data_IF_592321095719
#
_entry.id   IF_592321095719
#
_cell.length_a   1.000
_cell.length_b   1.000
_cell.length_c   1.000
_cell.angle_alpha   90.00
_cell.angle_beta   90.00
_cell.angle_gamma   90.00
#
_symmetry.space_group_name_H-M   'P 1'
#
loop_
_entity.id
_entity.type
_entity.pdbx_description
1 polymer ?
#
# COMPACT_ATOMS: atom_id res chain seq x y z
N UNK A 1 2.13 10.73 -30.45
CA UNK A 1 2.87 10.28 -29.42
C UNK A 1 3.00 9.57 -28.31
N UNK A 2 3.37 8.48 -27.90
CA UNK A 2 3.59 7.69 -27.34
C UNK A 2 3.53 8.14 -25.78
N UNK A 3 2.17 7.74 -25.18
CA UNK A 3 1.56 7.42 -24.14
C UNK A 3 2.95 7.96 -23.08
N UNK A 4 3.24 8.62 -22.30
CA UNK A 4 4.18 7.86 -21.17
C UNK A 4 3.51 7.32 -20.22
N UNK A 5 4.18 6.00 -19.86
CA UNK A 5 3.27 5.20 -18.66
C UNK A 5 4.13 4.91 -17.30
N UNK A 6 3.94 5.00 -16.68
CA UNK A 6 4.17 5.08 -15.11
C UNK A 6 4.02 3.52 -14.37
N UNK A 7 5.28 3.86 -13.53
CA UNK A 7 5.26 2.22 -12.83
C UNK A 7 5.58 3.37 -11.17
N UNK A 8 4.14 2.32 -10.44
CA UNK A 8 4.43 2.56 -8.89
C UNK A 8 4.70 1.31 -8.14
N UNK A 9 5.82 1.52 -7.07
CA UNK A 9 5.73 0.84 -6.38
C UNK A 9 5.38 1.47 -4.76
N UNK A 10 4.21 0.50 -4.38
CA UNK A 10 4.01 0.66 -3.16
C UNK A 10 3.73 -0.59 -2.11
N UNK A 11 4.48 -0.46 -0.97
CA UNK A 11 4.89 -1.10 0.82
C UNK A 11 4.31 -0.83 1.34
N UNK A 12 3.14 -1.82 1.69
CA UNK A 12 2.74 -1.74 2.99
C UNK A 12 3.87 -1.79 4.40
N UNK A 13 4.33 -0.97 5.13
CA UNK A 13 5.21 -0.97 5.73
C UNK A 13 4.82 -1.06 7.02
N UNK A 14 4.97 -2.15 7.41
CA UNK A 14 3.99 -2.83 8.88
C UNK A 14 5.05 -3.78 9.85
N UNK A 15 4.41 -4.26 10.83
CA UNK A 15 4.77 -5.05 11.67
C UNK A 15 5.17 -6.51 11.01
N UNK A 16 5.91 -7.19 11.58
CA UNK A 16 6.22 -8.38 11.70
C UNK A 16 5.14 -9.77 11.39
N UNK A 17 4.84 -10.28 10.09
CA UNK A 17 3.51 -11.35 10.46
C UNK A 17 2.08 -11.01 11.05
N UNK A 18 1.74 -9.90 10.81
CA UNK A 18 0.65 -9.53 10.96
C UNK A 18 -0.45 -10.60 10.93
N UNK A 19 -0.23 -11.55 10.05
CA UNK A 19 -1.41 -12.77 9.89
C UNK A 19 -1.15 -13.48 10.77
N UNK A 20 0.00 -13.68 11.60
CA UNK A 20 -0.19 -14.70 12.90
C UNK A 20 -0.24 -13.81 14.14
N UNK A 21 -0.20 -12.29 14.01
CA UNK A 21 -0.26 -11.60 15.36
C UNK A 21 -1.64 -11.92 16.30
N UNK A 22 -1.61 -11.95 17.68
CA UNK A 22 -2.29 -12.33 18.14
C UNK A 22 -2.79 -10.93 19.21
N UNK A 23 -3.36 -10.08 19.68
CA UNK A 23 -4.01 -8.87 20.43
C UNK A 23 -3.46 -9.35 21.50
N UNK A 24 -2.69 -8.28 22.30
CA UNK A 24 -2.37 -8.25 23.29
C UNK A 24 -0.57 -8.94 23.29
N UNK A 25 -0.03 -8.65 22.26
CA UNK A 25 1.26 -9.22 22.07
C UNK A 25 2.17 -7.35 21.59
N UNK A 26 3.52 -7.71 21.71
CA UNK A 26 3.91 -6.58 20.69
C UNK A 26 4.22 -6.90 19.40
N UNK A 27 3.88 -5.35 18.58
CA UNK A 27 4.20 -6.55 17.09
C UNK A 27 5.89 -6.23 17.10
N UNK A 28 6.14 -7.06 16.44
CA UNK A 28 7.89 -6.84 16.18
C UNK A 28 7.68 -6.08 14.44
N UNK A 29 9.32 -5.36 14.23
CA UNK A 29 9.44 -4.47 13.17
C UNK A 29 11.02 -5.22 12.79
N UNK A 30 11.36 -6.52 13.09
CA UNK A 30 12.48 -6.81 12.50
C UNK A 30 12.90 -6.82 10.99
N UNK A 31 11.66 -6.63 10.54
CA UNK A 31 11.59 -6.62 8.89
C UNK A 31 12.06 -5.41 8.29
N UNK A 32 12.01 -4.15 9.53
CA UNK A 32 13.18 -2.74 9.11
C UNK A 32 14.45 -3.37 8.71
N UNK A 33 14.60 -4.25 9.20
CA UNK A 33 16.66 -4.31 8.38
C UNK A 33 16.48 -5.30 7.29
N UNK A 34 15.62 -5.69 6.45
CA UNK A 34 15.55 -6.02 5.44
C UNK A 34 14.99 -5.18 4.29
N UNK A 35 14.38 -4.07 4.42
CA UNK A 35 14.37 -3.21 3.60
C UNK A 35 15.20 -2.58 2.92
N UNK A 36 16.44 -2.42 2.75
CA UNK A 36 17.16 -2.03 2.06
C UNK A 36 18.19 -2.76 0.85
N UNK A 37 18.09 -3.67 0.66
CA UNK A 37 17.99 -4.84 -0.25
C UNK A 37 17.08 -4.34 -1.21
N UNK A 38 15.64 -4.27 -0.91
CA UNK A 38 14.56 -4.31 -1.88
C UNK A 38 14.94 -2.61 -2.70
N UNK A 39 15.18 -1.70 -1.36
CA UNK A 39 15.25 -0.60 -2.16
C UNK A 39 16.48 -0.29 -2.74
N UNK A 40 17.66 -1.25 -2.87
CA UNK A 40 18.88 -1.18 -3.43
C UNK A 40 18.88 -1.74 -4.76
N UNK A 41 17.43 -3.02 -5.18
CA UNK A 41 16.95 -3.25 -5.66
C UNK A 41 15.92 -2.19 -7.30
N UNK A 42 15.18 -1.49 -6.13
CA UNK A 42 14.58 -0.26 -6.67
C UNK A 42 15.15 0.47 -7.64
N UNK A 43 16.56 0.89 -6.81
CA UNK A 43 17.57 1.95 -7.82
C UNK A 43 18.04 1.73 -8.68
N UNK A 44 18.73 0.48 -8.57
CA UNK A 44 18.93 -0.24 -9.90
C UNK A 44 18.14 -0.15 -11.19
N UNK A 45 17.15 0.22 -11.09
CA UNK A 45 15.69 0.30 -12.07
C UNK A 45 15.26 1.86 -12.64
N UNK A 46 15.77 3.16 -11.22
CA UNK A 46 15.32 3.77 -11.11
C UNK A 46 13.86 3.76 -10.77
N UNK A 47 13.79 2.88 -10.47
CA UNK A 47 12.51 2.91 -9.71
C UNK A 47 12.33 3.61 -8.08
N UNK A 48 11.13 4.26 -7.67
CA UNK A 48 11.05 4.79 -6.49
C UNK A 48 9.69 4.45 -5.42
N UNK A 49 10.36 3.68 -4.51
CA UNK A 49 8.91 3.37 -4.00
C UNK A 49 8.44 4.28 -2.52
N UNK A 50 6.70 3.80 -2.65
CA UNK A 50 6.38 4.45 -2.04
C UNK A 50 6.21 3.95 -0.76
N UNK A 51 6.82 3.59 0.46
CA UNK A 51 6.63 3.12 1.97
C UNK A 51 5.36 3.59 2.40
N UNK A 52 4.17 2.70 2.72
CA UNK A 52 3.15 3.35 3.07
C UNK A 52 3.62 2.96 4.42
N UNK A 53 3.71 3.81 5.45
CA UNK A 53 4.18 3.43 6.81
C UNK A 53 2.90 3.32 8.07
N UNK A 54 3.21 2.22 9.06
CA UNK A 54 2.30 2.59 9.90
C UNK A 54 3.18 2.71 11.22
N UNK A 55 2.12 2.63 12.32
CA UNK A 55 2.26 3.01 13.34
C UNK A 55 3.28 2.54 14.01
N UNK A 56 3.94 1.08 14.21
CA UNK A 56 5.00 0.61 15.07
C UNK A 56 6.61 0.72 14.17
N UNK A 57 6.14 0.90 12.70
CA UNK A 57 7.11 1.65 11.67
C UNK A 57 7.70 2.45 11.81
N UNK A 58 6.88 3.44 12.22
CA UNK A 58 7.41 4.72 12.09
C UNK A 58 7.59 5.08 13.54
N UNK A 59 7.46 4.20 14.49
CA UNK A 59 8.02 4.56 15.93
C UNK A 59 9.37 3.60 16.12
N UNK A 60 9.70 3.15 15.00
CA UNK A 60 10.91 1.86 14.48
C UNK A 60 12.38 2.74 14.45
N UNK A 61 13.31 3.32 15.05
CA UNK A 61 14.32 4.51 14.55
C UNK A 61 15.30 3.34 13.30
N UNK A 62 15.47 1.91 12.99
CA UNK A 62 16.25 1.71 11.98
C UNK A 62 14.94 2.14 11.18
N UNK A 63 14.06 1.80 10.77
CA UNK A 63 12.85 2.13 9.81
C UNK A 63 13.08 3.58 9.50
N UNK A 64 13.03 4.48 10.29
CA UNK A 64 13.27 6.11 10.10
C UNK A 64 14.50 6.52 9.74
N UNK A 65 15.45 5.67 10.13
CA UNK A 65 17.12 5.91 9.71
C UNK A 65 17.06 5.27 8.28
N UNK A 66 16.28 4.35 7.93
CA UNK A 66 16.51 4.14 6.49
C UNK A 66 15.58 4.89 5.65
N UNK A 67 14.91 5.41 6.19
CA UNK A 67 13.70 6.01 5.29
C UNK A 67 14.35 7.29 4.89
N UNK A 68 14.80 8.61 5.73
CA UNK A 68 15.49 9.58 5.77
C UNK A 68 16.38 9.39 5.01
N UNK A 69 17.58 8.44 5.16
CA UNK A 69 18.74 8.24 4.08
C UNK A 69 18.22 8.25 2.63
N UNK A 70 17.05 7.19 2.54
CA UNK A 70 16.48 7.49 0.82
C UNK A 70 16.02 8.87 0.61
N UNK A 71 15.24 9.29 1.27
CA UNK A 71 14.55 10.54 0.93
C UNK A 71 15.24 11.68 0.54
N UNK A 72 16.37 12.14 1.75
CA UNK A 72 17.64 12.68 0.98
C UNK A 72 18.11 12.77 -0.12
N UNK A 73 18.23 11.00 -0.59
CA UNK A 73 18.45 10.96 -2.41
C UNK A 73 17.31 11.13 -2.80
N UNK A 74 16.29 11.31 -2.73
CA UNK A 74 15.05 11.03 -3.48
C UNK A 74 14.95 10.12 -4.36
N UNK A 75 15.21 8.57 -3.44
CA UNK A 75 15.02 7.24 -4.05
C UNK A 75 13.54 6.98 -3.38
N UNK A 76 13.16 7.30 -2.55
CA UNK A 76 11.68 6.96 -2.11
C UNK A 76 10.75 8.40 -1.77
N UNK A 77 9.41 7.84 -1.30
CA UNK A 77 8.55 8.31 -0.63
C UNK A 77 8.24 7.88 0.71
N UNK A 78 7.79 8.45 1.79
CA UNK A 78 6.47 7.73 3.00
C UNK A 78 5.56 8.24 2.46
N UNK A 79 4.19 7.81 3.06
CA UNK A 79 3.25 7.86 2.97
C UNK A 79 2.29 6.98 4.24
N UNK A 80 1.24 7.37 4.01
CA UNK A 80 0.64 6.77 5.81
C UNK A 80 -0.12 5.35 5.08
N UNK A 81 -0.30 4.51 6.01
CA UNK A 81 -0.96 3.12 6.10
C UNK A 81 -1.16 3.21 7.70
N UNK A 82 -2.53 2.96 8.07
CA UNK A 82 -3.59 2.70 9.08
C UNK A 82 -4.07 2.05 9.29
N UNK A 83 -3.61 1.14 10.87
CA UNK A 83 -4.02 0.04 11.27
C UNK A 83 -4.82 0.41 12.55
N UNK A 84 -6.15 0.36 12.77
CA UNK A 84 -7.14 1.30 13.48
C UNK A 84 -6.73 0.52 15.18
N UNK A 85 -6.36 -0.71 15.03
CA UNK A 85 -6.34 -1.32 15.98
C UNK A 85 -5.37 -1.11 16.84
N UNK A 86 -4.25 -0.72 16.55
CA UNK A 86 -2.46 0.06 17.14
C UNK A 86 -2.76 1.15 16.94
N UNK A 87 -3.28 1.67 16.38
CA UNK A 87 -2.85 3.42 16.15
C UNK A 87 -3.91 4.04 16.85
N UNK A 88 -3.25 5.31 18.30
CA UNK A 88 -3.82 5.94 19.14
C UNK A 88 -4.95 7.03 18.45
N UNK A 89 -5.73 7.14 19.27
CA UNK A 89 -6.24 7.07 20.35
C UNK A 89 -6.87 5.47 19.99
N UNK A 90 -6.73 5.11 21.53
CA UNK A 90 -7.11 3.41 21.85
C UNK A 90 -8.91 3.55 22.08
N UNK A 91 -9.73 3.23 21.49
CA UNK A 91 -10.83 3.24 21.88
C UNK A 91 -12.21 1.69 21.59
N UNK A 92 -12.48 1.57 22.83
CA UNK A 92 -13.25 0.10 22.86
C UNK A 92 -14.11 -0.10 21.67
N UNK A 93 -14.10 -0.96 20.47
CA UNK A 93 -14.98 -1.20 19.93
C UNK A 93 -15.76 -2.46 20.82
N UNK A 94 -17.19 -2.13 20.29
CA UNK A 94 -17.84 -4.06 20.85
C UNK A 94 -17.41 -4.75 19.78
N UNK A 95 -17.23 -6.18 20.99
CA UNK A 95 -16.76 -7.64 20.44
C UNK A 95 -17.54 -8.67 20.56
N UNK A 96 -17.20 -9.60 20.19
CA UNK A 96 -17.72 -10.82 20.31
C UNK A 96 -16.52 -12.08 19.87
N UNK A 97 -16.86 -13.47 20.56
CA UNK A 97 -15.67 -14.22 20.09
C UNK A 97 -15.09 -14.66 18.92
N UNK A 98 -15.79 -14.26 17.91
CA UNK A 98 -15.21 -14.34 16.37
C UNK A 98 -14.71 -13.05 15.83
N UNK A 99 -15.01 -12.24 16.46
CA UNK A 99 -14.45 -10.85 15.96
C UNK A 99 -12.83 -10.49 15.47
N UNK A 100 -12.71 -9.99 14.20
CA UNK A 100 -11.55 -9.93 13.39
C UNK A 100 -10.89 -8.58 14.64
N UNK A 101 -9.60 -8.30 13.39
CA UNK A 101 -9.24 -7.00 13.66
C UNK A 101 -9.86 -5.64 13.68
N UNK A 102 -9.98 -4.35 14.04
CA UNK A 102 -10.49 -3.53 13.63
C UNK A 102 -10.79 -2.77 12.41
N UNK A 103 -11.47 -2.10 11.49
CA UNK A 103 -11.46 -1.34 10.25
C UNK A 103 -11.68 -0.16 10.85
N UNK A 104 -10.78 0.72 10.17
CA UNK A 104 -10.95 2.68 11.04
C UNK A 104 -12.48 2.93 10.89
N UNK A 105 -13.04 2.31 9.75
CA UNK A 105 -14.71 2.86 9.20
C UNK A 105 -15.47 2.27 10.28
N UNK A 106 -15.11 0.94 11.38
CA UNK A 106 -16.01 0.99 12.30
C UNK A 106 -16.12 2.06 13.44
N UNK A 107 -15.28 3.00 13.36
CA UNK A 107 -14.99 3.55 14.81
C UNK A 107 -15.61 4.97 14.47
N UNK A 108 -16.29 5.55 15.93
CA UNK A 108 -16.88 7.17 15.30
C UNK A 108 -16.41 8.05 14.57
N UNK A 109 -16.77 8.83 13.87
CA UNK A 109 -15.81 9.91 12.68
C UNK A 109 -14.32 10.19 13.50
N UNK A 110 -15.20 11.00 14.73
CA UNK A 110 -14.16 12.26 15.89
C UNK A 110 -12.91 10.74 16.10
N UNK A 111 -13.10 9.72 16.29
CA UNK A 111 -12.15 8.93 16.85
C UNK A 111 -11.00 8.72 15.60
N UNK A 112 -11.86 8.59 14.38
CA UNK A 112 -11.12 8.44 13.13
C UNK A 112 -10.23 9.47 12.48
N UNK A 113 -11.10 10.61 13.02
CA UNK A 113 -10.25 11.93 12.32
C UNK A 113 -8.84 11.79 13.71
N UNK A 114 -8.98 11.67 14.95
CA UNK A 114 -7.81 11.82 15.80
C UNK A 114 -7.11 10.73 15.56
N UNK A 115 -7.34 9.13 14.92
CA UNK A 115 -6.21 8.74 15.04
C UNK A 115 -5.33 9.19 13.38
N UNK A 116 -6.15 9.54 12.40
CA UNK A 116 -5.92 9.83 11.12
C UNK A 116 -4.61 10.87 11.49
N UNK A 117 -4.66 12.41 12.61
CA UNK A 117 -4.19 13.62 12.49
C UNK A 117 -3.07 13.32 13.41
N UNK A 118 -3.05 12.28 14.41
CA UNK A 118 -1.73 11.17 15.51
C UNK A 118 -0.58 10.52 14.31
N UNK A 119 -1.47 9.77 13.38
CA UNK A 119 -0.64 9.47 12.71
C UNK A 119 0.35 9.85 11.73
N UNK A 120 -0.77 11.33 10.95
CA UNK A 120 0.03 12.19 10.40
C UNK A 120 0.90 12.80 11.01
N UNK A 121 0.78 13.10 12.12
CA UNK A 121 1.73 14.33 13.32
C UNK A 121 2.57 13.15 13.14
N UNK A 122 2.76 12.32 13.42
CA UNK A 122 4.16 10.87 13.83
C UNK A 122 4.58 11.03 12.68
N UNK A 123 4.20 10.99 11.62
CA UNK A 123 4.96 10.64 10.33
C UNK A 123 5.56 11.86 10.12
N UNK A 124 4.81 12.81 10.02
CA UNK A 124 5.68 14.70 10.15
C UNK A 124 6.89 15.18 11.00
N UNK A 125 6.58 14.77 11.85
CA UNK A 125 7.64 14.78 13.21
C UNK A 125 8.99 13.94 12.91
N UNK A 126 8.88 12.43 12.47
CA UNK A 126 9.99 11.16 12.39
C UNK A 126 10.85 12.09 10.98
N UNK A 127 9.50 12.33 10.24
CA UNK A 127 10.79 12.75 8.34
C UNK A 127 10.62 13.82 7.85
N UNK A 128 10.30 15.10 8.70
CA UNK A 128 10.19 16.34 8.59
C UNK A 128 9.32 16.90 6.85
N UNK A 129 8.09 16.00 7.18
CA UNK A 129 7.40 16.36 5.83
C UNK A 129 5.96 16.03 6.16
N UNK A 130 4.83 16.40 6.02
CA UNK A 130 3.36 15.97 5.82
C UNK A 130 3.09 14.31 4.85
N UNK A 131 3.01 13.40 5.28
CA UNK A 131 2.60 12.49 4.13
C UNK A 131 1.03 13.12 3.26
N UNK A 132 0.80 13.02 1.87
CA UNK A 132 0.06 13.16 1.56
C UNK A 132 -0.35 11.95 0.33
N UNK A 133 0.05 10.67 1.14
CA UNK A 133 -0.54 9.34 0.23
C UNK A 133 -1.20 8.85 1.28
N UNK A 134 -1.83 7.92 1.01
CA UNK A 134 -2.66 6.74 1.89
C UNK A 134 -2.67 5.74 0.77
N UNK A 135 -3.17 4.73 2.35
CA UNK A 135 -3.23 3.36 1.76
C UNK A 135 -4.11 3.30 3.83
N UNK A 136 -5.35 2.68 3.87
CA UNK A 136 -6.19 1.89 4.51
C UNK A 136 -5.56 0.47 4.96
N UNK A 137 -5.52 0.38 6.04
CA UNK A 137 -5.31 -1.20 6.79
C UNK A 137 -6.23 -1.56 6.31
N UNK A 138 -6.34 -2.96 6.11
CA UNK A 138 -7.25 -4.01 5.85
C UNK A 138 -7.72 -3.33 4.55
N UNK A 139 -7.34 -2.52 3.34
CA UNK A 139 -8.41 -2.04 2.45
C UNK A 139 -9.49 -1.16 2.56
N UNK A 140 -9.60 -0.92 4.33
CA UNK A 140 -11.32 -0.62 4.78
C UNK A 140 -11.50 0.88 4.46
N UNK A 141 -12.14 1.30 3.27
CA UNK A 141 -11.93 2.87 3.00
C UNK A 141 -14.05 3.20 2.92
N UNK A 142 -14.31 4.58 3.34
CA UNK A 142 -15.68 4.61 2.78
C UNK A 142 -15.40 6.46 2.18
N UNK A 143 -16.93 6.94 2.40
CA UNK A 143 -16.72 8.40 1.96
C UNK A 143 -16.17 8.86 3.15
N UNK A 144 -16.40 8.58 4.44
CA UNK A 144 -16.35 9.42 5.53
C UNK A 144 -14.62 9.52 5.94
N UNK A 145 -14.09 8.65 5.21
CA UNK A 145 -12.57 8.39 5.32
C UNK A 145 -11.66 9.26 4.27
N UNK A 146 -11.72 9.33 3.43
CA UNK A 146 -11.79 10.09 2.33
C UNK A 146 -12.41 11.73 2.32
N UNK A 147 -13.15 11.97 2.93
CA UNK A 147 -13.43 13.07 3.79
C UNK A 147 -12.19 14.00 4.99
N UNK A 148 -11.92 12.68 5.91
CA UNK A 148 -11.11 13.11 6.68
C UNK A 148 -9.85 13.09 6.41
N UNK A 149 -9.28 12.47 5.13
CA UNK A 149 -7.81 12.06 4.57
C UNK A 149 -7.59 13.92 3.90
N UNK A 150 -8.70 14.26 3.08
CA UNK A 150 -8.97 15.26 2.34
C UNK A 150 -8.75 16.48 3.47
N UNK A 151 -9.35 16.64 4.74
CA UNK A 151 -9.03 17.66 5.56
C UNK A 151 -8.10 17.11 6.28
N UNK A 152 -7.21 16.32 6.06
CA UNK A 152 -5.45 16.97 6.32
C UNK A 152 -4.92 16.84 5.74
N UNK A 153 -5.01 17.05 4.38
CA UNK A 153 -4.51 17.35 2.85
C UNK A 153 -4.24 16.12 2.23
N UNK A 154 -4.57 15.02 2.29
CA UNK A 154 -3.98 13.85 1.49
C UNK A 154 -4.76 14.20 0.29
N UNK A 155 -3.74 13.77 -0.95
CA UNK A 155 -4.03 13.77 -2.25
C UNK A 155 -4.37 12.55 -2.98
N UNK A 156 -3.91 11.75 -2.71
CA UNK A 156 -4.00 10.36 -3.15
C UNK A 156 -4.44 8.94 -1.89
N UNK A 157 -5.09 8.28 -2.48
CA UNK A 157 -5.61 7.07 -1.61
C UNK A 157 -4.68 5.69 -2.97
N UNK A 158 -4.72 5.15 -2.29
CA UNK A 158 -4.49 3.43 -3.33
C UNK A 158 -5.06 2.34 -2.40
N UNK A 159 -6.08 2.41 -2.12
CA UNK A 159 -7.03 1.53 -1.19
C UNK A 159 -8.06 0.12 -1.81
N UNK A 160 -8.57 1.09 -3.06
CA UNK A 160 -9.33 0.18 -3.68
C UNK A 160 -8.79 -0.85 -4.43
N UNK A 161 -9.12 -2.42 -4.29
CA UNK A 161 -8.61 -3.18 -4.88
C UNK A 161 -9.92 -3.95 -6.03
N UNK A 162 -9.92 -3.36 -6.87
CA UNK A 162 -10.80 -3.50 -8.14
C UNK A 162 -11.28 -4.96 -8.19
N UNK A 163 -12.39 -5.37 -8.24
CA UNK A 163 -12.91 -6.60 -8.51
C UNK A 163 -13.14 -7.66 -7.06
N UNK A 164 -12.40 -7.20 -5.86
CA UNK A 164 -12.77 -8.18 -5.14
C UNK A 164 -13.52 -7.96 -3.84
N UNK A 165 -13.96 -8.89 -3.18
CA UNK A 165 -15.20 -9.00 -2.34
C UNK A 165 -14.37 -9.31 -0.97
N UNK A 166 -14.37 -8.15 -0.10
CA UNK A 166 -13.95 -8.41 1.27
C UNK A 166 -15.00 -8.80 2.02
N UNK A 167 -16.37 -8.92 2.15
CA UNK A 167 -17.28 -8.96 2.78
C UNK A 167 -16.89 -10.65 3.81
N UNK A 168 -15.70 -11.11 3.35
CA UNK A 168 -15.63 -12.25 4.17
C UNK A 168 -14.86 -11.89 5.25
N UNK A 169 -14.27 -10.76 5.31
CA UNK A 169 -12.81 -10.64 6.00
C UNK A 169 -13.38 -9.29 7.37
N UNK A 170 -14.29 -10.25 8.45
CA UNK A 170 -14.89 -9.50 9.58
C UNK A 170 -14.32 -8.56 9.86
N UNK A 171 -15.08 -7.32 10.49
CA UNK A 171 -14.30 -6.31 11.69
C UNK A 171 -14.18 -6.64 12.84
N UNK A 172 -14.45 -6.37 13.73
CA UNK A 172 -14.35 -6.28 15.73
C UNK A 172 -15.51 -6.00 15.37
N UNK A 173 -16.84 -4.88 15.25
CA UNK A 173 -17.94 -5.32 16.05
C UNK A 173 -18.58 -5.86 15.41
N UNK A 174 -19.76 -6.56 16.05
CA UNK A 174 -20.54 -7.35 15.27
C UNK A 174 -21.23 -7.83 14.20
N UNK A 175 -21.12 -8.07 13.34
CA UNK A 175 -22.10 -8.47 11.84
C UNK A 175 -21.08 -7.34 11.02
N UNK A 176 -19.96 -6.60 11.36
CA UNK A 176 -19.12 -5.79 10.51
C UNK A 176 -18.73 -6.60 9.37
N UNK A 177 -18.94 -6.24 8.18
CA UNK A 177 -17.70 -6.54 7.21
C UNK A 177 -16.71 -6.07 6.24
N UNK A 178 -15.71 -6.81 5.62
CA UNK A 178 -14.96 -5.75 4.56
C UNK A 178 -15.76 -4.97 3.92
N UNK A 179 -15.04 -4.16 3.06
CA UNK A 179 -15.60 -3.46 2.09
C UNK A 179 -15.83 -4.79 0.61
N UNK A 180 -16.68 -4.03 -0.09
CA UNK A 180 -16.97 -5.16 -1.30
C UNK A 180 -16.79 -3.81 -2.81
N UNK A 181 -15.64 -4.27 -2.92
CA UNK A 181 -15.04 -3.54 -4.49
C UNK A 181 -15.53 -4.71 -5.64
N UNK A 182 -16.32 -5.74 -5.56
CA UNK A 182 -16.05 -6.47 -6.80
C UNK A 182 -17.12 -5.54 -7.92
N UNK A 183 -17.40 -4.55 -8.06
CA UNK A 183 -17.91 -3.78 -8.56
C UNK A 183 -16.96 -2.29 -9.11
N UNK A 184 -16.25 -2.12 -8.51
CA UNK A 184 -14.92 -1.36 -8.65
C UNK A 184 -13.99 -1.30 -10.06
N UNK A 185 -13.81 -0.58 -10.53
CA UNK A 185 -13.30 -0.39 -11.59
C UNK A 185 -11.70 -0.18 -11.58
N UNK A 186 -10.75 -0.58 -12.54
CA UNK A 186 -9.46 -0.18 -12.24
C UNK A 186 -8.90 1.57 -12.51
N UNK A 187 -10.10 2.10 -13.29
CA UNK A 187 -10.30 3.49 -12.97
C UNK A 187 -9.58 4.38 -11.81
N UNK A 188 -9.07 5.52 -12.12
CA UNK A 188 -8.93 6.52 -11.23
C UNK A 188 -9.55 6.77 -11.25
N UNK A 189 -10.21 7.72 -9.80
CA UNK A 189 -11.46 8.30 -9.68
C UNK A 189 -11.77 9.04 -8.04
N UNK A 190 -12.11 10.45 -8.08
CA UNK A 190 -11.91 11.48 -7.33
C UNK A 190 -12.85 11.35 -5.77
N UNK A 191 -12.85 11.38 -4.84
CA UNK A 191 -13.44 11.03 -3.76
C UNK A 191 -13.46 11.43 -2.78
N UNK A 192 -14.24 12.47 -2.27
CA UNK A 192 -14.84 13.75 -1.21
C UNK A 192 -13.20 14.53 -1.01
N UNK A 193 -12.56 14.95 -2.57
CA UNK A 193 -11.40 15.58 -2.20
C UNK A 193 -9.98 14.69 -2.57
N UNK A 194 -9.86 13.38 -2.63
CA UNK A 194 -9.14 12.51 -2.40
C UNK A 194 -9.07 11.94 -4.05
N UNK A 195 -7.85 11.51 -4.60
CA UNK A 195 -7.86 10.67 -5.86
C UNK A 195 -7.77 9.21 -5.50
N UNK A 196 -8.53 8.66 -5.74
CA UNK A 196 -8.33 7.16 -5.61
C UNK A 196 -7.23 6.42 -6.30
N UNK A 197 -6.43 5.71 -6.67
CA UNK A 197 -5.56 5.16 -7.76
C UNK A 197 -5.59 3.98 -7.36
N UNK A 198 -6.53 2.85 -7.91
CA UNK A 198 -6.72 1.77 -7.71
C UNK A 198 -4.87 1.04 -7.79
N UNK A 199 -4.93 0.01 -7.34
CA UNK A 199 -3.85 -1.24 -7.17
C UNK A 199 -4.17 -1.90 -8.56
N UNK A 200 -3.40 -2.56 -9.23
CA UNK A 200 -3.40 -2.80 -10.45
C UNK A 200 -3.84 -4.51 -10.15
N UNK A 201 -5.27 -4.75 -10.60
CA UNK A 201 -5.85 -6.15 -10.56
C UNK A 201 -6.32 -6.33 -12.05
N UNK A 202 -5.86 -7.18 -12.74
CA UNK A 202 -6.34 -7.72 -14.05
C UNK A 202 -7.78 -9.08 -13.95
N UNK A 203 -8.85 -8.73 -14.24
CA UNK A 203 -9.71 -9.38 -14.56
C UNK A 203 -10.00 -10.28 -15.53
N UNK A 204 -10.23 -11.57 -15.19
CA UNK A 204 -9.86 -12.22 -16.51
C UNK A 204 -10.97 -13.76 -16.43
N UNK A 205 -11.65 -14.11 -17.20
CA UNK A 205 -12.54 -15.11 -17.46
C UNK A 205 -12.22 -16.42 -16.83
N UNK A 206 -10.92 -16.57 -17.39
CA UNK A 206 -10.52 -18.20 -16.85
C UNK A 206 -10.20 -17.86 -15.35
N UNK A 207 -9.40 -16.83 -14.88
CA UNK A 207 -8.35 -17.07 -13.95
C UNK A 207 -9.13 -16.48 -12.92
N UNK A 208 -10.32 -15.69 -12.81
CA UNK A 208 -10.43 -14.67 -11.31
C UNK A 208 -9.74 -13.28 -11.61
N UNK A 209 -9.53 -13.20 -10.63
CA UNK A 209 -8.54 -11.58 -10.28
C UNK A 209 -6.87 -12.01 -10.61
N UNK A 210 -6.14 -11.43 -11.24
CA UNK A 210 -4.65 -11.72 -11.38
C UNK A 210 -4.34 -10.33 -10.84
N UNK A 211 -3.33 -10.61 -9.83
CA UNK A 211 -2.31 -9.11 -9.10
C UNK A 211 -1.31 -9.14 -9.29
N UNK A 212 -0.84 -7.98 -9.40
CA UNK A 212 0.35 -7.29 -9.79
C UNK A 212 1.63 -7.49 -8.31
N UNK A 213 1.17 -8.57 -7.42
CA UNK A 213 1.96 -8.88 -6.66
C UNK A 213 2.24 -10.33 -6.30
N UNK A 214 3.90 -10.45 -6.06
CA UNK A 214 4.38 -11.87 -5.59
C UNK A 214 3.30 -12.51 -4.69
N UNK A 215 3.35 -14.00 -4.57
CA UNK A 215 2.68 -15.26 -3.83
C UNK A 215 3.79 -16.11 -4.23
N UNK A 216 4.98 -16.61 -4.79
CA UNK A 216 5.62 -17.45 -4.87
C UNK A 216 6.01 -18.43 -6.34
N UNK A 217 4.70 -18.02 -6.98
CA UNK A 217 3.94 -18.88 -8.17
C UNK A 217 3.46 -18.31 -9.29
N UNK A 218 3.31 -17.07 -8.84
CA UNK A 218 2.85 -16.63 -10.02
C UNK A 218 3.57 -15.39 -10.85
N UNK A 219 4.76 -15.66 -11.21
CA UNK A 219 5.61 -14.93 -12.42
C UNK A 219 4.72 -14.48 -13.45
N UNK A 220 4.37 -15.87 -14.52
CA UNK A 220 3.69 -15.87 -15.31
C UNK A 220 2.58 -14.67 -15.52
N UNK A 221 1.58 -14.97 -14.60
CA UNK A 221 0.46 -14.09 -14.05
C UNK A 221 1.13 -12.70 -14.08
N UNK A 222 1.61 -12.64 -13.45
CA UNK A 222 2.40 -11.26 -13.13
C UNK A 222 3.08 -10.61 -14.28
N UNK A 223 3.90 -11.33 -15.28
CA UNK A 223 4.09 -10.76 -16.82
C UNK A 223 3.24 -10.33 -17.59
N UNK A 224 2.00 -11.21 -17.55
CA UNK A 224 0.86 -11.04 -17.95
C UNK A 224 0.00 -9.62 -17.62
N UNK A 225 -0.29 -9.49 -16.55
CA UNK A 225 -0.26 -8.33 -15.99
C UNK A 225 -0.05 -7.09 -16.71
N UNK A 226 1.56 -7.07 -16.44
CA UNK A 226 2.29 -5.82 -17.05
C UNK A 226 2.07 -6.06 -18.34
N UNK A 227 2.16 -7.07 -19.45
CA UNK A 227 1.57 -7.04 -20.74
C UNK A 227 -0.10 -6.33 -21.29
N UNK A 228 -0.54 -6.74 -20.96
CA UNK A 228 -2.15 -6.80 -21.08
C UNK A 228 -2.05 -5.15 -19.96
N UNK A 229 -1.24 -4.54 -19.25
CA UNK A 229 -1.62 -3.15 -18.72
C UNK A 229 -0.86 -1.91 -19.72
N UNK A 230 0.42 -2.66 -20.28
CA UNK A 230 0.58 -1.79 -21.37
C UNK A 230 -0.26 -1.81 -22.65
N UNK A 231 -0.64 -3.02 -22.94
CA UNK A 231 -1.65 -2.72 -24.03
C UNK A 231 -3.22 -1.62 -23.29
N UNK A 232 -3.26 -1.54 -22.64
CA UNK A 232 -4.03 -0.72 -21.81
C UNK A 232 -4.71 0.68 -22.37
N UNK A 233 -5.31 1.25 -22.25
CA UNK A 233 -5.22 3.00 -21.75
C UNK A 233 -4.72 3.12 -20.66
N UNK A 234 -4.60 2.59 -19.51
CA UNK A 234 -3.89 2.96 -18.56
C UNK A 234 -2.49 3.50 -18.57
N UNK A 235 -2.26 4.73 -17.75
CA UNK A 235 -1.34 5.56 -17.77
C UNK A 235 -0.02 4.83 -16.72
N UNK A 236 -0.51 4.19 -15.75
CA UNK A 236 -0.26 3.47 -14.56
C UNK A 236 -0.11 2.06 -14.35
N UNK A 237 0.92 1.60 -13.81
CA UNK A 237 0.91 -0.02 -13.54
C UNK A 237 1.26 0.16 -11.61
N UNK A 238 0.54 0.01 -11.20
CA UNK A 238 0.61 -0.08 -9.36
C UNK A 238 1.35 -1.43 -8.76
N UNK A 239 2.31 -2.29 -8.43
CA UNK A 239 2.84 -3.02 -7.61
C UNK A 239 2.83 -2.88 -5.91
N UNK A 240 2.45 -3.81 -5.53
CA UNK A 240 2.17 -4.33 -3.86
C UNK A 240 2.68 -5.24 -3.33
N UNK A 241 3.51 -4.99 -2.07
CA UNK A 241 3.74 -5.47 -1.48
C UNK A 241 4.19 -5.15 0.09
N UNK A 242 3.78 -6.00 1.29
CA UNK A 242 4.17 -5.98 2.74
C UNK A 242 5.92 -5.49 2.65
N UNK A 243 6.32 -4.93 3.87
CA UNK A 243 7.50 -4.63 4.07
C UNK A 243 7.86 -6.14 4.76
N UNK A 244 7.29 -6.63 5.59
CA UNK A 244 7.69 -8.18 6.20
C UNK A 244 7.51 -9.30 5.55
N UNK A 245 7.28 -9.10 3.87
CA UNK A 245 7.55 -10.57 2.97
C UNK A 245 8.85 -10.09 2.45
N UNK A 246 9.36 -9.04 2.94
CA UNK A 246 11.15 -9.01 2.49
C UNK A 246 12.03 -9.86 3.71
N UNK A 247 11.34 -10.04 5.00
CA UNK A 247 11.96 -11.26 5.51
C UNK A 247 11.12 -12.32 5.78
N UNK A 248 12.87 -13.49 5.72
CA UNK A 248 12.32 -14.95 6.00
C UNK A 248 11.69 -15.19 7.69
N UNK A 249 9.83 -15.88 6.93
CA UNK A 249 9.88 -15.97 8.10
C UNK A 249 8.42 -14.83 8.64
N UNK A 250 8.61 -13.59 7.92
CA UNK A 250 8.29 -12.04 8.26
C UNK A 250 6.37 -12.52 7.40
N UNK A 251 6.27 -13.20 6.82
CA UNK A 251 4.86 -13.79 6.19
C UNK A 251 4.13 -15.32 6.08
N UNK A 252 3.30 -15.43 6.22
CA UNK A 252 2.97 -16.98 5.67
C UNK A 252 3.73 -17.09 4.01
N UNK A 253 3.55 -16.32 3.60
CA UNK A 253 4.21 -16.56 1.93
C UNK A 253 5.95 -16.96 1.79
N UNK A 254 6.63 -15.91 2.03
CA UNK A 254 8.44 -16.16 2.25
C UNK A 254 8.65 -16.63 3.26
N UNK A 255 8.57 -17.68 3.89
CA UNK A 255 9.03 -18.44 5.54
C UNK A 255 9.97 -18.80 5.50
N UNK A 256 10.79 -18.76 4.61
CA UNK A 256 12.44 -19.18 4.07
C UNK A 256 13.28 -18.48 3.52
N UNK A 257 15.06 -18.36 3.79
CA UNK A 257 16.13 -17.78 2.85
C UNK A 257 15.67 -18.04 1.51
N UNK A 258 15.44 -19.10 0.88
CA UNK A 258 15.46 -19.79 -0.05
C UNK A 258 14.03 -19.24 -1.07
N UNK A 259 12.95 -18.94 0.02
CA UNK A 259 11.17 -18.15 -0.93
C UNK A 259 11.86 -16.51 -0.89
N UNK A 260 12.96 -15.96 0.18
CA UNK A 260 12.86 -14.50 -0.32
C UNK A 260 14.22 -14.38 -1.21
N UNK A 261 15.12 -15.48 -1.71
CA UNK A 261 15.89 -15.64 -2.97
C UNK A 261 15.23 -15.38 -4.06
N UNK A 262 13.79 -16.43 -4.44
CA UNK A 262 12.95 -16.56 -5.29
C UNK A 262 11.90 -15.21 -5.66
N UNK A 263 11.66 -14.77 -4.57
CA UNK A 263 11.06 -13.47 -4.67
C UNK A 263 11.82 -12.45 -5.24
N UNK A 264 13.34 -12.34 -4.98
CA UNK A 264 13.89 -11.32 -5.74
C UNK A 264 14.31 -11.62 -6.88
N UNK A 265 14.28 -12.93 -7.18
CA UNK A 265 15.00 -13.58 -8.87
C UNK A 265 13.26 -13.12 -9.44
N UNK A 266 12.02 -13.32 -9.32
CA UNK A 266 10.88 -12.77 -9.38
C UNK A 266 10.55 -11.58 -9.98
N UNK A 267 11.07 -10.92 -8.77
CA UNK A 267 11.31 -9.27 -9.15
C UNK A 267 12.60 -8.59 -9.73
N UNK A 268 13.59 -9.47 -9.90
CA UNK A 268 14.49 -9.01 -11.04
C UNK A 268 14.05 -8.98 -12.14
N UNK A 269 12.95 -10.07 -12.54
CA UNK A 269 12.55 -10.33 -13.79
C UNK A 269 11.31 -9.42 -14.52
N UNK A 270 10.40 -9.31 -13.17
CA UNK A 270 9.49 -8.01 -13.69
C UNK A 270 9.68 -6.70 -13.70
N UNK A 271 10.56 -6.02 -12.73
CA UNK A 271 11.25 -4.67 -12.61
C UNK A 271 12.23 -4.92 -14.01
N UNK A 272 12.95 -5.78 -14.85
CA UNK A 272 13.62 -5.91 -15.95
C UNK A 272 12.39 -5.74 -17.15
N UNK A 273 11.18 -6.04 -16.82
CA UNK A 273 10.38 -6.05 -17.97
C UNK A 273 9.74 -5.13 -17.77
N UNK A 274 9.26 -4.60 -16.84
CA UNK A 274 8.57 -2.80 -16.31
C UNK A 274 9.68 -1.86 -16.88
N UNK A 275 10.87 -2.08 -16.80
CA UNK A 275 11.87 -0.81 -17.01
C UNK A 275 12.14 -0.58 -18.79
N UNK A 276 11.31 -1.18 -19.28
CA UNK A 276 11.36 -1.06 -20.78
C UNK A 276 10.48 0.03 -21.25
N UNK A 277 8.99 0.06 -20.41
CA UNK A 277 8.27 0.83 -20.80
C UNK A 277 7.61 1.98 -20.36
N UNK A 278 7.99 1.52 -18.81
CA UNK A 278 7.30 2.72 -17.78
C UNK A 278 8.80 2.93 -17.49
N UNK A 279 8.35 4.94 -17.17
CA UNK A 279 9.33 5.42 -15.98
C UNK A 279 8.45 5.02 -14.49
N UNK A 280 9.66 4.97 -13.57
CA UNK A 280 9.65 4.48 -11.75
C UNK A 280 9.21 5.76 -11.51
N UNK A 281 7.97 6.19 -10.95
CA UNK A 281 7.65 7.24 -10.05
C UNK A 281 6.96 6.92 -8.34
N UNK A 282 7.17 8.31 -7.31
CA UNK A 282 6.50 7.52 -6.27
C UNK A 282 5.03 8.09 -6.37
N UNK A 283 4.36 7.76 -5.27
CA UNK A 283 2.93 7.68 -5.65
C UNK A 283 2.37 9.64 -5.83
N UNK A 284 3.02 10.21 -4.88
CA UNK A 284 3.30 11.89 -4.55
C UNK A 284 2.99 12.43 -6.04
N UNK A 285 4.87 11.50 -6.35
CA UNK A 285 5.22 12.54 -7.82
C UNK A 285 4.13 12.49 -9.18
N UNK A 286 3.48 10.92 -9.14
CA UNK A 286 2.85 10.45 -9.76
C UNK A 286 1.55 11.43 -9.94
N UNK A 287 0.91 12.12 -8.69
CA UNK A 287 -0.08 12.87 -9.00
C UNK A 287 0.20 13.90 -9.56
N UNK A 288 1.44 14.95 -9.20
CA UNK A 288 1.46 15.91 -9.62
C UNK A 288 1.99 15.92 -11.31
N UNK A 289 2.27 14.41 -11.68
CA UNK A 289 2.26 14.47 -13.06
C UNK A 289 1.02 14.33 -13.89
N UNK A 290 0.20 13.61 -12.95
CA UNK A 290 -1.22 13.27 -13.78
C UNK A 290 -2.13 14.69 -13.76
N UNK A 291 -1.48 15.46 -12.48
CA UNK A 291 -2.61 17.19 -12.67
C UNK A 291 -1.97 18.00 -13.63
N UNK A 292 -0.72 17.93 -13.71
CA UNK A 292 -0.11 18.81 -14.52
C UNK A 292 -0.64 18.27 -16.11
N UNK A 293 -0.71 17.09 -16.53
CA UNK A 293 -1.07 16.42 -17.64
C UNK A 293 -2.77 16.75 -18.10
N UNK A 294 -3.87 16.92 -17.08
CA UNK A 294 -4.64 17.02 -17.18
C UNK A 294 -5.19 18.53 -17.48
N UNK A 295 -3.96 19.07 -16.98
CA UNK A 295 -4.55 20.75 -16.91
C UNK A 295 -4.07 21.31 -18.65
N UNK A 296 -3.34 20.10 -19.17
CA UNK A 296 -2.62 21.11 -20.57
C UNK A 296 -3.59 20.23 -21.34
N UNK A 297 -4.79 19.22 -21.37
CA UNK A 297 -6.02 19.32 -21.68
C UNK A 297 -7.30 19.89 -22.05
N UNK A 298 -7.00 20.62 -21.12
CA UNK A 298 -8.55 21.62 -20.97
C UNK A 298 -8.21 23.09 -21.79
#
# INVERSE_FOLDING_TARGET
>A
MEKKKYFIITIDTEGDNLWEWKEGTALGTENADFLKRFQNLCNQYQFKPTWLANWEMVNDDRFVAFAKNCLEKKQCEVGMHLHAWNTPPFYELPREERSGLSYLIEYPEDVMREKIITMTNLIENRFGKKPVTHRAGRWGMNDTYFKLLHEQGYIADCSVTPYVDWRTSIGQTPGFAGPDYSKETSEISFRQGVTEIPVTILRTEKNGVLWLRPNRRNLKEMLYVIEKNYESEHDYLMFMLHSSELMPGGSPTFKTEGGIERLYEHLEVIFKEISRNYTGVGLEEYMMLHEYFADQQK
#
